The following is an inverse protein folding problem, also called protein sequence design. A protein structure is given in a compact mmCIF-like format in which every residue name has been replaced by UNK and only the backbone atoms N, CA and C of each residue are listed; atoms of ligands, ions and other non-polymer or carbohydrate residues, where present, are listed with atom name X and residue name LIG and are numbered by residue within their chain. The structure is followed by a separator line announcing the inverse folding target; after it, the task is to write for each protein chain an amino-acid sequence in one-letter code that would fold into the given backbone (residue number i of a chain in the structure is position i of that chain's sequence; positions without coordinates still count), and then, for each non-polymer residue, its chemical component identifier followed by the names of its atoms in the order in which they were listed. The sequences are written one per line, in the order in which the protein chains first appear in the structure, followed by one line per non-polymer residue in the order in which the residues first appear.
data_IF_149527440338
#
_entry.id   IF_149527440338
#
_cell.length_a   1.000
_cell.length_b   1.000
_cell.length_c   1.000
_cell.angle_alpha   90.00
_cell.angle_beta   90.00
_cell.angle_gamma   90.00
#
_symmetry.space_group_name_H-M   'P 1'
#
loop_
_entity.id
_entity.type
_entity.pdbx_description
1 polymer ?
#
# COMPACT_ATOMS: atom_id res chain seq x y z
N UNK A 1 16.04 71.24 -6.94
CA UNK A 1 16.30 69.59 -7.17
C UNK A 1 16.98 68.29 -6.87
N UNK A 2 15.63 67.74 -7.06
CA UNK A 2 16.15 66.12 -6.55
C UNK A 2 16.47 65.90 -5.14
N UNK A 3 15.28 65.96 -3.97
CA UNK A 3 14.91 64.46 -3.94
C UNK A 3 16.03 63.01 -2.91
N UNK A 4 15.75 62.49 -1.62
CA UNK A 4 15.72 61.76 -1.95
C UNK A 4 15.55 60.92 -0.46
N UNK A 5 14.73 60.60 0.24
CA UNK A 5 14.58 59.91 1.86
C UNK A 5 14.25 59.04 1.76
N UNK A 6 15.48 58.18 1.98
CA UNK A 6 14.99 56.29 2.06
C UNK A 6 13.64 56.17 3.03
N UNK A 7 12.58 55.55 2.09
CA UNK A 7 11.84 55.35 2.66
C UNK A 7 12.10 53.46 3.09
N UNK A 8 12.23 53.35 4.43
CA UNK A 8 12.39 51.96 4.91
C UNK A 8 11.09 51.31 5.04
N UNK A 9 11.10 50.22 3.70
CA UNK A 9 9.79 49.74 3.66
C UNK A 9 10.10 48.15 4.77
N UNK A 10 9.55 48.10 5.79
CA UNK A 10 9.14 46.99 6.84
C UNK A 10 8.59 46.43 6.01
N UNK A 11 8.57 45.22 5.67
CA UNK A 11 8.21 43.40 5.08
C UNK A 11 7.85 43.30 6.20
N UNK A 12 6.34 43.50 7.06
CA UNK A 12 5.66 42.31 8.09
C UNK A 12 5.33 40.77 6.67
N UNK A 13 6.49 40.19 6.90
CA UNK A 13 6.37 38.93 7.09
C UNK A 13 4.99 38.28 7.92
N UNK A 14 3.66 38.67 7.35
CA UNK A 14 2.38 37.68 8.22
C UNK A 14 2.44 36.05 7.96
N UNK A 15 3.33 35.71 8.90
CA UNK A 15 2.99 34.17 9.59
C UNK A 15 1.71 33.50 9.36
N UNK A 16 1.31 33.08 8.25
CA UNK A 16 0.10 32.59 8.17
C UNK A 16 0.52 31.24 8.76
N UNK A 17 -0.31 31.19 10.08
CA UNK A 17 -0.31 29.94 11.04
C UNK A 17 -0.70 28.82 9.71
N UNK A 18 -0.41 27.94 9.74
CA UNK A 18 -0.73 26.99 8.85
C UNK A 18 -1.85 26.21 9.79
N UNK A 19 -2.54 26.40 10.65
CA UNK A 19 -3.87 26.41 11.14
C UNK A 19 -5.39 25.55 10.98
N UNK A 20 -4.38 25.08 9.93
CA UNK A 20 -5.59 23.74 9.80
C UNK A 20 -4.97 22.69 8.75
N UNK A 21 -3.79 22.02 9.59
CA UNK A 21 -3.54 20.81 9.45
C UNK A 21 -4.43 20.07 9.55
N UNK A 22 -5.13 19.07 8.54
CA UNK A 22 -7.03 18.17 8.28
C UNK A 22 -6.35 17.19 8.99
N UNK A 23 -6.27 17.21 10.60
CA UNK A 23 -6.21 16.65 11.94
C UNK A 23 -7.23 15.26 11.25
N UNK A 24 -6.26 13.89 10.89
CA UNK A 24 -7.37 12.77 10.52
C UNK A 24 -7.48 12.60 11.81
N UNK A 25 -8.66 12.16 11.46
CA UNK A 25 -9.89 11.22 12.30
C UNK A 25 -9.22 10.48 13.70
N UNK A 26 -8.46 9.74 12.76
CA UNK A 26 -7.56 8.32 13.58
C UNK A 26 -6.35 8.97 14.10
N UNK A 27 -5.81 8.49 14.99
CA UNK A 27 -3.99 8.63 15.37
C UNK A 27 -3.46 7.94 15.13
N UNK A 28 -3.44 7.82 13.65
CA UNK A 28 -2.33 6.79 12.75
C UNK A 28 -1.18 6.58 13.52
N UNK A 29 0.06 7.75 13.71
CA UNK A 29 0.67 6.92 14.27
C UNK A 29 0.80 6.01 15.51
N UNK A 30 0.13 6.41 16.15
CA UNK A 30 -0.04 5.86 18.09
C UNK A 30 -0.92 4.41 17.74
N UNK A 31 -1.76 4.48 16.55
CA UNK A 31 -2.16 3.05 16.37
C UNK A 31 -0.55 2.21 15.51
N UNK A 32 -0.37 2.59 14.77
CA UNK A 32 1.08 1.64 14.35
C UNK A 32 1.68 1.15 15.76
N UNK A 33 2.32 2.65 16.37
CA UNK A 33 3.30 2.21 17.37
C UNK A 33 2.90 1.52 18.62
N UNK A 34 1.45 1.15 19.34
CA UNK A 34 1.14 -0.10 19.93
C UNK A 34 1.42 -1.15 19.35
N UNK A 35 1.80 -1.31 18.26
CA UNK A 35 1.67 -2.60 17.85
C UNK A 35 3.41 -3.24 17.56
N UNK A 36 4.13 -4.26 17.82
CA UNK A 36 5.36 -4.40 18.39
C UNK A 36 5.84 -5.59 17.07
N UNK A 37 5.04 -6.25 16.19
CA UNK A 37 5.55 -6.67 15.24
C UNK A 37 5.96 -6.46 13.91
N UNK A 38 6.34 -5.42 14.07
CA UNK A 38 6.37 -4.57 12.49
C UNK A 38 8.29 -5.25 12.26
N UNK A 39 7.91 -5.80 10.77
CA UNK A 39 9.82 -5.85 10.13
C UNK A 39 9.73 -4.72 9.12
N UNK A 40 8.81 -4.27 8.52
CA UNK A 40 8.50 -2.99 7.30
C UNK A 40 9.29 -1.84 7.97
N UNK A 41 8.81 -1.58 9.28
CA UNK A 41 8.87 0.09 10.12
C UNK A 41 8.91 0.92 9.15
N UNK A 42 8.50 0.49 8.07
CA UNK A 42 8.19 2.04 7.01
C UNK A 42 6.63 2.89 7.32
N UNK A 43 6.68 3.63 8.30
CA UNK A 43 5.29 4.41 8.67
C UNK A 43 4.80 5.21 7.52
N UNK A 44 5.80 5.63 6.58
CA UNK A 44 5.26 6.33 5.97
C UNK A 44 4.58 5.85 4.54
N UNK A 45 4.79 4.56 4.42
CA UNK A 45 4.30 3.19 3.27
C UNK A 45 2.69 2.94 4.32
N UNK A 46 2.88 2.85 5.39
CA UNK A 46 1.50 2.39 6.28
C UNK A 46 0.58 3.54 6.21
N UNK A 47 0.93 5.05 6.68
CA UNK A 47 0.03 6.32 6.27
C UNK A 47 -0.63 6.28 5.32
N UNK A 48 0.15 5.58 4.23
CA UNK A 48 -0.36 6.35 2.28
C UNK A 48 -1.00 5.11 2.30
N UNK A 49 -0.51 3.67 2.38
CA UNK A 49 -1.23 2.74 1.78
C UNK A 49 -2.25 2.49 2.50
N UNK A 50 -2.52 2.07 3.95
CA UNK A 50 -3.07 1.15 4.10
C UNK A 50 -4.56 2.03 5.17
N UNK A 51 -5.93 1.61 4.80
CA UNK A 51 -7.19 1.94 5.73
C UNK A 51 -6.63 1.73 6.99
N UNK A 52 -7.04 3.03 7.92
CA UNK A 52 -6.37 2.96 9.38
C UNK A 52 -8.01 2.48 9.87
N UNK A 53 -7.96 1.50 11.32
CA UNK A 53 -9.30 1.13 11.71
C UNK A 53 -8.95 1.13 13.40
N UNK A 54 -9.80 1.00 14.08
CA UNK A 54 -9.99 1.56 15.26
C UNK A 54 -11.29 1.20 15.82
N UNK A 55 -11.42 -0.12 16.80
CA UNK A 55 -12.65 -0.57 17.37
C UNK A 55 -12.35 -0.82 18.92
N UNK A 56 -13.33 -1.17 20.00
CA UNK A 56 -13.22 -1.31 21.41
C UNK A 56 -12.49 -2.58 21.97
N UNK A 57 -12.57 -3.77 20.88
CA UNK A 57 -12.16 -4.80 21.22
C UNK A 57 -10.20 -4.85 20.39
N UNK A 58 -9.39 -5.07 21.33
CA UNK A 58 -7.65 -5.24 20.76
C UNK A 58 -7.77 -6.35 19.75
N UNK A 59 -8.31 -7.49 20.12
CA UNK A 59 -7.81 -8.63 18.97
C UNK A 59 -7.63 -8.46 17.96
N UNK A 60 -9.33 -7.57 17.27
CA UNK A 60 -9.71 -7.79 16.56
C UNK A 60 -8.24 -6.23 15.84
N UNK A 61 -8.08 -5.65 16.54
CA UNK A 61 -7.33 -4.13 15.93
C UNK A 61 -6.21 -4.76 15.83
N UNK A 62 -5.73 -5.79 16.82
CA UNK A 62 -4.26 -5.78 16.88
C UNK A 62 -3.88 -7.23 15.53
N UNK A 63 -5.59 -8.10 15.05
CA UNK A 63 -5.67 -8.59 13.94
C UNK A 63 -5.22 -7.58 12.59
N UNK A 64 -5.81 -6.59 13.18
CA UNK A 64 -5.87 -5.81 11.42
C UNK A 64 -4.84 -5.09 10.98
N UNK A 65 -3.93 -4.90 12.32
CA UNK A 65 -2.54 -4.22 11.83
C UNK A 65 -1.75 -5.51 11.56
N UNK A 66 -1.51 -6.49 12.42
CA UNK A 66 -1.21 -7.80 12.08
C UNK A 66 -1.30 -8.29 10.79
N UNK A 67 -1.96 -8.04 10.08
CA UNK A 67 -2.33 -8.70 8.42
C UNK A 67 -1.89 -7.54 7.08
N UNK A 68 -1.70 -6.47 7.28
CA UNK A 68 -1.34 -5.04 6.72
C UNK A 68 0.29 -5.83 6.89
N UNK A 69 0.94 -6.13 8.08
CA UNK A 69 2.48 -6.39 8.25
C UNK A 69 2.36 -7.95 7.12
N UNK A 70 1.76 -8.70 7.38
CA UNK A 70 1.86 -9.84 6.71
C UNK A 70 2.00 -9.24 5.14
N UNK A 71 0.76 -8.73 4.73
CA UNK A 71 0.56 -8.34 3.04
C UNK A 71 2.40 -7.65 2.94
N UNK A 72 2.99 -6.81 3.43
CA UNK A 72 4.02 -6.32 3.25
C UNK A 72 5.51 -7.17 2.88
N UNK A 73 4.96 -8.44 3.76
CA UNK A 73 6.13 -9.36 4.13
C UNK A 73 5.77 -10.23 2.72
N UNK A 74 4.89 -10.37 1.68
CA UNK A 74 5.07 -11.03 0.54
C UNK A 74 5.14 -10.21 -0.58
N UNK A 75 4.95 -9.13 -0.24
CA UNK A 75 5.31 -7.61 -1.28
C UNK A 75 6.17 -7.88 -1.89
N UNK A 76 6.51 -8.79 -3.29
CA UNK A 76 7.55 -8.68 -3.54
C UNK A 76 8.09 -8.09 -5.55
N UNK A 77 8.60 -6.65 -5.91
CA UNK A 77 8.84 -6.29 -6.38
C UNK A 77 9.55 -7.42 -7.37
N UNK A 78 9.69 -7.72 -8.81
CA UNK A 78 9.75 -8.43 -9.75
C UNK A 78 11.31 -7.28 -10.75
N UNK A 79 10.32 -6.98 -11.58
CA UNK A 79 11.59 -6.06 -12.12
C UNK A 79 10.18 -4.45 -12.70
N UNK A 80 11.09 -3.87 -14.02
CA UNK A 80 9.94 -2.56 -14.13
C UNK A 80 9.08 -3.14 -15.08
N UNK A 81 9.22 -4.32 -15.60
CA UNK A 81 8.16 -5.10 -16.50
C UNK A 81 7.21 -5.27 -16.29
N UNK A 82 7.81 -6.10 -15.04
CA UNK A 82 6.07 -7.29 -14.05
C UNK A 82 5.72 -6.32 -13.11
N UNK A 83 6.43 -5.13 -12.50
CA UNK A 83 6.30 -4.36 -11.22
C UNK A 83 6.22 -5.39 -9.88
N UNK A 84 5.43 -5.04 -9.31
CA UNK A 84 4.68 -6.12 -7.99
C UNK A 84 3.75 -6.94 -8.03
N UNK A 85 4.71 -8.17 -6.89
CA UNK A 85 3.80 -9.07 -7.50
C UNK A 85 3.51 -9.72 -5.84
N UNK A 86 2.90 -10.62 -5.36
CA UNK A 86 3.04 -11.48 -3.56
C UNK A 86 3.06 -12.93 -3.89
N UNK A 87 4.11 -13.17 -2.94
CA UNK A 87 4.21 -14.80 -2.90
C UNK A 87 3.65 -15.60 -1.80
N UNK A 88 2.54 -16.71 -1.82
CA UNK A 88 2.44 -17.55 -0.97
C UNK A 88 2.91 -17.73 0.28
N UNK A 89 4.65 -18.57 -0.32
CA UNK A 89 5.93 -18.62 0.65
C UNK A 89 6.53 -17.54 0.60
N UNK A 90 7.37 -17.33 1.66
CA UNK A 90 8.51 -16.15 1.94
C UNK A 90 9.73 -17.23 1.73
N UNK A 91 9.90 -17.95 1.76
CA UNK A 91 10.63 -18.75 0.99
C UNK A 91 11.51 -19.72 -0.24
N UNK A 92 9.91 -18.94 -1.31
CA UNK A 92 9.51 -18.99 -2.35
C UNK A 92 10.36 -20.53 -2.93
N UNK A 93 9.45 -21.37 -2.95
CA UNK A 93 9.72 -22.65 -3.13
C UNK A 93 10.23 -23.13 -4.36
N UNK A 94 10.93 -23.77 -4.85
CA UNK A 94 11.44 -24.18 -6.35
C UNK A 94 9.63 -24.31 -7.03
N UNK A 95 9.34 -24.92 -6.68
CA UNK A 95 7.60 -25.21 -8.25
C UNK A 95 6.46 -23.29 -7.80
N UNK A 96 7.60 -22.49 -7.27
CA UNK A 96 6.95 -21.27 -7.22
C UNK A 96 7.28 -20.70 -8.58
N UNK A 97 6.00 -19.65 -9.26
CA UNK A 97 6.30 -18.92 -10.57
C UNK A 97 7.32 -17.90 -10.52
N UNK A 98 7.85 -17.69 -11.59
CA UNK A 98 8.65 -16.09 -11.36
C UNK A 98 8.86 -15.55 -10.27
N UNK A 99 9.55 -14.99 -9.75
CA UNK A 99 9.42 -14.12 -8.87
C UNK A 99 9.41 -14.65 -7.03
N UNK A 100 8.66 -15.75 -6.97
CA UNK A 100 7.97 -16.76 -6.16
C UNK A 100 6.86 -16.46 -5.67
N UNK A 101 5.50 -15.84 -7.10
CA UNK A 101 4.80 -15.88 -6.81
C UNK A 101 3.56 -18.04 -7.12
N UNK A 102 2.89 -17.72 -6.17
CA UNK A 102 1.87 -18.89 -6.52
C UNK A 102 0.50 -18.52 -6.80
N UNK A 103 -0.33 -19.09 -8.01
CA UNK A 103 -1.58 -19.22 -8.52
C UNK A 103 -2.65 -19.68 -7.03
N UNK A 104 -2.37 -20.05 -6.44
CA UNK A 104 -3.32 -20.90 -5.28
C UNK A 104 -4.18 -19.88 -5.07
N UNK A 105 -3.22 -18.95 -3.67
CA UNK A 105 -4.04 -17.77 -3.11
C UNK A 105 -4.14 -16.54 -4.00
N UNK A 106 -3.45 -16.09 -5.37
CA UNK A 106 -3.60 -15.31 -6.16
C UNK A 106 -4.70 -14.18 -6.28
N UNK A 107 -6.14 -14.96 -6.15
CA UNK A 107 -7.45 -14.32 -6.07
C UNK A 107 -7.55 -13.68 -4.10
N UNK A 108 -7.65 -14.22 -3.45
CA UNK A 108 -7.16 -13.67 -2.05
C UNK A 108 -6.28 -12.47 -1.68
N UNK A 109 -4.98 -12.64 -2.22
CA UNK A 109 -4.18 -11.79 -1.98
C UNK A 109 -4.61 -10.50 -3.17
N UNK A 110 -5.79 -10.85 -4.17
CA UNK A 110 -5.76 -9.79 -4.80
C UNK A 110 -7.17 -9.34 -3.86
N UNK A 111 -7.61 -9.76 -3.15
CA UNK A 111 -9.26 -9.23 -2.42
C UNK A 111 -8.45 -8.58 -0.89
N UNK A 112 -7.25 -8.89 -0.41
CA UNK A 112 -6.88 -7.80 0.34
C UNK A 112 -6.12 -7.04 -0.17
N UNK A 113 -5.24 -6.89 -0.98
CA UNK A 113 -4.04 -5.30 -1.88
C UNK A 113 -5.08 -4.45 -2.41
N UNK A 114 -6.54 -5.21 -2.80
CA UNK A 114 -7.31 -4.05 -3.71
C UNK A 114 -7.61 -2.75 -2.56
N UNK A 115 -7.72 -2.86 -0.91
CA UNK A 115 -7.78 -1.82 -0.02
C UNK A 115 -6.41 -0.79 -0.30
N UNK A 116 -5.22 -1.63 -0.26
CA UNK A 116 -4.30 -0.59 -0.22
C UNK A 116 -4.41 0.97 -1.19
N UNK A 117 -4.56 2.46 -0.95
CA UNK A 117 -4.81 3.35 -1.68
C UNK A 117 -3.78 3.68 -2.72
N UNK A 118 -2.79 3.16 -2.84
CA UNK A 118 -1.78 2.92 -3.76
C UNK A 118 -2.29 1.98 -4.74
N UNK A 119 -3.06 2.02 -6.12
CA UNK A 119 -3.27 0.58 -6.70
C UNK A 119 -2.48 0.20 -7.16
N UNK A 120 -0.97 0.21 -7.61
CA UNK A 120 0.11 0.03 -8.69
C UNK A 120 0.47 -1.01 -7.88
N UNK A 121 0.03 -1.84 -6.56
CA UNK A 121 0.51 -2.85 -5.89
C UNK A 121 -0.22 -4.43 -6.93
N UNK A 122 -2.23 -3.85 -6.68
CA UNK A 122 -2.88 -4.71 -7.37
C UNK A 122 -2.72 -4.52 -8.96
N UNK A 123 -2.68 -3.64 -9.28
CA UNK A 123 -2.51 -3.46 -10.78
C UNK A 123 -1.39 -4.12 -11.31
N UNK A 124 -0.17 -3.87 -10.60
CA UNK A 124 1.22 -4.97 -11.16
C UNK A 124 0.56 -6.08 -11.10
N UNK A 125 0.19 -6.70 -10.19
CA UNK A 125 0.09 -8.00 -9.85
C UNK A 125 -1.10 -8.23 -10.54
N UNK A 126 -2.00 -8.13 -11.29
CA UNK A 126 -3.01 -8.49 -12.12
C UNK A 126 -1.93 -8.11 -13.40
N UNK A 127 -1.18 -7.73 -13.89
CA UNK A 127 -0.80 -7.59 -14.86
C UNK A 127 0.38 -8.71 -15.00
N UNK A 128 1.13 -9.04 -13.73
CA UNK A 128 2.03 -9.94 -13.52
C UNK A 128 1.60 -11.23 -13.75
N UNK A 129 0.27 -11.43 -13.19
CA UNK A 129 -0.43 -12.99 -14.13
C UNK A 129 -0.83 -13.43 -15.36
N UNK A 130 -0.42 -12.08 -16.00
CA UNK A 130 -0.95 -12.62 -18.03
C UNK A 130 0.04 -12.01 -18.33
N UNK A 131 0.67 -11.63 -18.18
CA UNK A 131 2.13 -10.65 -19.22
C UNK A 131 3.75 -11.38 -18.39
N UNK A 132 3.93 -11.67 -17.14
CA UNK A 132 4.69 -11.96 -16.60
C UNK A 132 5.54 -13.59 -16.97
N UNK A 133 6.42 -13.92 -17.73
CA UNK A 133 6.77 -15.43 -18.37
C UNK A 133 6.74 -16.05 -16.82
N UNK A 134 6.76 -17.59 -17.04
CA UNK A 134 6.83 -18.18 -15.94
C UNK A 134 6.11 -18.00 -14.74
N UNK A 135 5.06 -17.28 -14.94
CA UNK A 135 3.66 -17.38 -13.57
C UNK A 135 3.04 -18.01 -13.55
N UNK A 136 2.60 -18.65 -14.35
CA UNK A 136 1.86 -20.23 -14.38
C UNK A 136 0.87 -20.14 -13.80
N UNK A 137 -0.29 -19.06 -14.07
CA UNK A 137 -1.66 -18.73 -13.66
C UNK A 137 -2.40 -20.13 -13.53
N UNK A 138 -2.39 -21.27 -14.11
CA UNK A 138 -2.95 -22.03 -14.21
C UNK A 138 -2.56 -23.61 -13.41
N UNK A 139 -1.28 -23.70 -12.42
CA UNK A 139 -1.64 -24.81 -12.10
C UNK A 139 -2.56 -24.87 -10.98
N UNK A 140 -3.37 -23.75 -10.51
CA UNK A 140 -4.07 -24.06 -9.95
C UNK A 140 -5.51 -23.89 -9.75
N UNK A 141 -6.42 -23.86 -9.65
CA UNK A 141 -7.92 -23.59 -9.44
C UNK A 141 -8.19 -21.73 -9.55
N UNK A 142 -8.15 -21.52 -10.67
CA UNK A 142 -8.33 -19.82 -10.25
C UNK A 142 -9.46 -19.00 -10.68
N UNK A 143 -9.65 -18.17 -9.86
CA UNK A 143 -10.50 -17.03 -10.03
C UNK A 143 -10.28 -15.39 -10.12
N UNK A 144 -9.45 -15.58 -10.84
CA UNK A 144 -8.48 -14.00 -10.92
C UNK A 144 -8.87 -13.39 -11.93
N UNK A 145 -10.15 -14.08 -12.74
CA UNK A 145 -11.19 -12.78 -13.62
C UNK A 145 -12.04 -12.01 -12.20
N UNK A 146 -12.91 -12.76 -11.42
CA UNK A 146 -13.60 -11.99 -10.44
C UNK A 146 -12.51 -11.07 -9.60
N UNK A 147 -11.35 -11.45 -9.21
CA UNK A 147 -10.88 -10.45 -8.24
C UNK A 147 -9.98 -9.79 -8.66
N UNK A 148 -9.64 -9.65 -10.12
CA UNK A 148 -9.37 -8.66 -10.94
C UNK A 148 -10.65 -7.13 -10.94
N UNK A 149 -11.75 -8.28 -11.55
CA UNK A 149 -13.25 -7.16 -11.05
C UNK A 149 -13.38 -6.83 -10.12
N UNK A 150 -12.94 -7.64 -9.16
CA UNK A 150 -13.36 -6.71 -7.71
C UNK A 150 -12.29 -5.93 -7.18
N UNK A 151 -11.26 -5.92 -7.96
CA UNK A 151 -10.04 -4.42 -7.77
C UNK A 151 -10.67 -4.15 -8.46
N UNK A 152 -11.11 -3.81 -9.76
CA UNK A 152 -11.10 -2.46 -10.76
C UNK A 152 -12.85 -1.90 -9.75
N UNK A 153 -13.62 -2.52 -9.05
CA UNK A 153 -14.69 -1.46 -8.58
C UNK A 153 -13.89 -0.88 -7.18
N UNK A 154 -12.84 -1.20 -6.47
CA UNK A 154 -12.41 -0.07 -6.02
C UNK A 154 -11.18 1.14 -6.43
N UNK A 155 -10.72 0.31 -7.39
CA UNK A 155 -10.04 0.87 -8.66
C UNK A 155 -10.03 1.24 -9.89
N UNK A 156 -10.96 2.03 -9.94
CA UNK A 156 -11.46 2.09 -11.62
C UNK A 156 -10.23 2.30 -12.32
N UNK A 157 -10.48 1.86 -13.81
CA UNK A 157 -9.26 1.96 -14.74
C UNK A 157 -8.09 0.95 -14.36
N UNK A 158 -8.36 -0.03 -14.10
CA UNK A 158 -6.95 -0.91 -14.06
C UNK A 158 -6.38 -0.93 -15.83
#
# INVERSE_FOLDING_TARGET
MNNLFPFAIAFILAFVSPALAQNSLLPKQELLEKETFWDNKDWDWYKSNIPFFECPDSEIQTTYYYRWELLTKHLTYGSPNSGYSFTEFIDRPFWSGTYGAISCPAGHQLYEARWLRNNRYSQDYCRYWLKTPGAQPRNYSTWLADSVWATHQIHPNL
#
